data_IF_478785149764
#
_entry.id   IF_478785149764
#
_cell.length_a   1.000
_cell.length_b   1.000
_cell.length_c   1.000
_cell.angle_alpha   90.00
_cell.angle_beta   90.00
_cell.angle_gamma   90.00
#
_symmetry.space_group_name_H-M   'P 1'
#
loop_
_entity.id
_entity.type
_entity.pdbx_description
1 polymer ?
#
# COMPACT_ATOMS: atom_id res chain seq x y z
N UNK A 1 -13.24 16.98 -6.50
CA UNK A 1 -12.40 16.05 -6.15
C UNK A 1 -11.66 15.05 -7.47
N UNK A 2 -10.70 14.93 -7.45
CA UNK A 2 -9.84 14.26 -8.32
C UNK A 2 -8.85 13.65 -8.17
N UNK A 3 -8.50 12.07 -8.62
CA UNK A 3 -7.91 10.74 -7.85
C UNK A 3 -6.80 10.27 -8.99
N UNK A 4 -5.72 9.88 -8.77
CA UNK A 4 -4.68 9.01 -8.89
C UNK A 4 -4.57 7.72 -8.58
N UNK A 5 -4.85 6.23 -9.51
CA UNK A 5 -4.88 5.03 -8.94
C UNK A 5 -3.51 4.39 -9.46
N UNK A 6 -2.87 3.91 -8.38
CA UNK A 6 -1.56 3.82 -8.75
C UNK A 6 -1.36 2.50 -8.43
N UNK A 7 -0.45 1.48 -9.32
CA UNK A 7 -0.32 0.31 -8.50
C UNK A 7 1.04 -0.62 -9.52
N UNK A 8 1.49 -1.41 -8.99
CA UNK A 8 2.86 -2.08 -9.62
C UNK A 8 1.95 -3.11 -10.23
N UNK A 9 2.71 -4.42 -10.76
CA UNK A 9 2.07 -5.28 -11.48
C UNK A 9 3.24 -6.07 -12.58
N UNK A 10 3.12 -7.33 -12.06
CA UNK A 10 4.30 -8.36 -12.41
C UNK A 10 3.63 -10.02 -11.98
N UNK A 11 2.98 -10.61 -12.59
CA UNK A 11 2.40 -11.65 -12.84
C UNK A 11 1.61 -11.75 -12.16
N UNK A 12 0.92 -11.14 -12.59
CA UNK A 12 -0.80 -10.54 -12.10
C UNK A 12 -1.81 -10.69 -12.90
N UNK A 13 -1.74 -11.79 -14.36
CA UNK A 13 -2.70 -11.82 -15.07
C UNK A 13 -4.24 -12.42 -14.30
N UNK A 14 -4.50 -13.17 -13.45
CA UNK A 14 -5.27 -13.77 -12.69
C UNK A 14 -6.46 -12.97 -12.25
N UNK A 15 -5.99 -12.02 -11.46
CA UNK A 15 -6.55 -10.86 -10.67
C UNK A 15 -6.43 -9.50 -11.27
N UNK A 16 -5.74 -9.36 -12.65
CA UNK A 16 -5.74 -7.74 -13.26
C UNK A 16 -8.03 -7.69 -13.58
N UNK A 17 -8.33 -8.79 -14.22
CA UNK A 17 -9.73 -7.80 -14.47
C UNK A 17 -10.35 -7.80 -13.07
N UNK A 18 -10.27 -7.78 -11.83
CA UNK A 18 -11.48 -7.80 -10.63
C UNK A 18 -10.69 -6.45 -10.02
N UNK A 19 -9.40 -6.46 -10.32
CA UNK A 19 -8.58 -4.52 -10.23
C UNK A 19 -8.70 -3.80 -10.54
N UNK A 20 -8.95 -4.02 -12.24
CA UNK A 20 -9.66 -3.17 -12.80
C UNK A 20 -10.99 -2.62 -12.88
N UNK A 21 -11.92 -3.74 -12.15
CA UNK A 21 -13.35 -3.44 -11.79
C UNK A 21 -13.57 -2.66 -10.42
N UNK A 22 -12.46 -2.77 -9.83
CA UNK A 22 -12.22 -2.37 -8.77
C UNK A 22 -11.18 -0.85 -8.81
N UNK A 23 -10.84 -0.55 -9.28
CA UNK A 23 -10.75 1.10 -10.19
C UNK A 23 -11.10 1.43 -10.51
N UNK A 24 -11.89 0.99 -11.48
CA UNK A 24 -13.03 1.74 -11.95
C UNK A 24 -14.02 2.13 -11.06
N UNK A 25 -14.45 1.36 -9.99
CA UNK A 25 -15.33 1.68 -8.67
C UNK A 25 -15.04 2.68 -7.96
N UNK A 26 -13.74 2.71 -7.96
CA UNK A 26 -13.19 3.78 -6.79
C UNK A 26 -12.99 4.90 -7.63
N UNK A 27 -12.47 4.97 -8.73
CA UNK A 27 -12.15 6.14 -9.48
C UNK A 27 -13.70 6.83 -10.08
N UNK A 28 -14.96 6.27 -10.04
CA UNK A 28 -16.27 6.79 -10.02
C UNK A 28 -16.66 7.57 -8.54
N UNK A 29 -16.25 7.64 -7.70
CA UNK A 29 -15.94 8.37 -6.51
C UNK A 29 -15.79 9.82 -6.38
N UNK A 30 -14.51 10.04 -8.04
CA UNK A 30 -14.33 11.38 -8.20
C UNK A 30 -14.56 11.72 -9.24
N UNK A 31 -14.60 13.05 -9.31
CA UNK A 31 -14.77 13.63 -10.70
C UNK A 31 -14.14 13.45 -12.27
N UNK A 32 -12.85 13.27 -11.86
CA UNK A 32 -12.12 12.95 -12.60
C UNK A 32 -10.96 11.98 -11.68
N UNK A 33 -10.10 10.75 -12.98
CA UNK A 33 -9.71 9.83 -11.97
C UNK A 33 -8.75 9.66 -13.27
N UNK A 34 -7.27 9.23 -12.99
CA UNK A 34 -6.00 8.41 -13.87
C UNK A 34 -5.64 7.02 -13.22
N UNK A 35 -5.79 6.39 -14.02
CA UNK A 35 -5.18 4.75 -13.71
C UNK A 35 -3.56 4.80 -14.17
N UNK A 36 -2.72 4.64 -13.20
CA UNK A 36 -1.21 4.78 -13.58
C UNK A 36 -0.63 3.40 -13.04
N UNK A 37 -0.31 2.38 -13.90
CA UNK A 37 0.29 1.12 -13.04
C UNK A 37 1.96 1.37 -14.33
N UNK A 38 2.88 0.63 -13.19
CA UNK A 38 4.22 0.79 -13.23
C UNK A 38 4.29 -1.39 -13.91
N UNK A 39 5.12 -1.43 -14.76
CA UNK A 39 4.71 -2.97 -15.34
C UNK A 39 6.45 -3.44 -15.63
N UNK A 40 6.64 -4.24 -15.25
CA UNK A 40 7.52 -5.58 -14.77
C UNK A 40 7.73 -6.19 -15.79
N UNK A 41 8.61 -7.31 -15.95
CA UNK A 41 8.73 -8.78 -16.78
C UNK A 41 7.79 -9.54 -16.45
N UNK A 42 6.66 -9.81 -16.51
CA UNK A 42 5.91 -10.91 -16.17
C UNK A 42 6.34 -12.30 -17.34
N UNK A 43 5.84 -13.52 -16.59
CA UNK A 43 5.78 -14.72 -17.49
C UNK A 43 4.29 -15.38 -17.89
N UNK A 44 3.83 -14.19 -17.43
CA UNK A 44 1.87 -14.83 -17.92
C UNK A 44 1.54 -13.44 -18.99
N UNK A 45 -0.08 -13.48 -19.21
CA UNK A 45 -0.57 -12.52 -19.88
C UNK A 45 -0.76 -11.46 -19.60
N UNK A 46 -0.16 -10.99 -18.15
CA UNK A 46 -0.41 -9.33 -17.58
C UNK A 46 -0.09 -8.50 -18.53
N UNK A 47 0.85 -8.07 -19.32
CA UNK A 47 1.58 -7.22 -20.27
C UNK A 47 0.35 -7.51 -21.50
N UNK A 48 -0.29 -8.48 -22.05
CA UNK A 48 -1.23 -8.51 -22.54
C UNK A 48 -2.52 -7.85 -22.34
N UNK A 49 -2.75 -8.09 -20.95
CA UNK A 49 -4.22 -7.43 -20.20
C UNK A 49 -4.21 -5.70 -20.43
N UNK A 50 -2.59 -5.47 -19.88
CA UNK A 50 -2.28 -3.64 -20.19
C UNK A 50 -2.59 -3.26 -21.31
N UNK A 51 -1.90 -4.12 -22.31
CA UNK A 51 -2.37 -3.02 -23.48
C UNK A 51 -4.44 -2.96 -24.14
N UNK A 52 -4.51 -4.23 -24.05
CA UNK A 52 -5.35 -4.28 -24.04
C UNK A 52 -6.62 -3.67 -22.91
N UNK A 53 -6.07 -3.06 -21.78
CA UNK A 53 -7.43 -2.13 -21.16
C UNK A 53 -6.73 -0.69 -21.63
N UNK A 54 -5.24 -0.53 -21.74
CA UNK A 54 -4.76 0.93 -22.53
C UNK A 54 -5.82 0.86 -23.91
N UNK A 55 -6.00 0.25 -24.72
CA UNK A 55 -6.55 0.49 -26.28
C UNK A 55 -7.94 0.84 -25.93
N UNK A 56 -8.73 0.33 -25.10
CA UNK A 56 -10.02 0.45 -24.31
C UNK A 56 -10.56 2.06 -23.69
N UNK A 57 -9.11 2.54 -23.19
CA UNK A 57 -9.18 3.26 -21.89
C UNK A 57 -7.95 4.62 -22.30
N UNK A 58 -7.74 4.92 -23.22
CA UNK A 58 -6.56 5.55 -24.20
C UNK A 58 -6.25 6.98 -23.43
N UNK A 59 -7.49 7.92 -22.87
CA UNK A 59 -7.20 8.76 -22.02
C UNK A 59 -7.09 8.77 -20.63
N UNK A 60 -7.34 7.73 -20.09
CA UNK A 60 -7.62 7.49 -18.41
C UNK A 60 -6.55 6.54 -18.18
N UNK A 61 -5.68 5.63 -19.09
CA UNK A 61 -5.19 4.49 -18.26
C UNK A 61 -4.18 4.68 -18.85
N UNK A 62 -2.95 4.74 -17.91
CA UNK A 62 -1.68 5.05 -18.41
C UNK A 62 -0.57 3.59 -17.77
N UNK A 63 0.44 3.29 -18.58
CA UNK A 63 1.67 2.08 -18.05
C UNK A 63 3.21 2.62 -18.34
N UNK A 64 3.54 2.45 -17.59
CA UNK A 64 4.94 2.34 -17.87
C UNK A 64 5.58 1.14 -17.70
N UNK A 65 6.42 0.46 -19.07
CA UNK A 65 7.47 -0.70 -18.51
C UNK A 65 8.62 -0.37 -18.39
N UNK A 66 8.81 -0.85 -17.08
CA UNK A 66 10.62 -1.00 -16.81
C UNK A 66 11.55 -1.40 -18.00
N UNK A 67 12.16 -0.28 -18.29
CA UNK A 67 13.14 -1.03 -19.09
C UNK A 67 14.97 -1.24 -18.67
N UNK A 68 14.73 -0.79 -16.99
CA UNK A 68 16.16 -1.31 -16.72
C UNK A 68 16.25 -2.38 -16.02
N UNK A 69 17.43 -3.08 -15.47
CA UNK A 69 17.65 -4.42 -14.91
C UNK A 69 16.95 -3.85 -13.38
N UNK A 70 16.66 -4.97 -13.25
CA UNK A 70 15.96 -5.70 -11.57
C UNK A 70 17.10 -5.75 -10.23
N UNK A 71 16.73 -5.21 -9.33
CA UNK A 71 17.72 -4.87 -8.06
C UNK A 71 17.67 -6.51 -7.55
N UNK A 72 18.65 -7.02 -7.01
CA UNK A 72 18.31 -8.26 -6.58
C UNK A 72 17.25 -7.83 -5.38
N UNK A 73 17.10 -7.25 -4.82
CA UNK A 73 16.18 -7.10 -3.68
C UNK A 73 14.74 -7.10 -4.45
N UNK A 74 13.70 -7.24 -4.06
CA UNK A 74 12.25 -7.58 -4.38
C UNK A 74 11.37 -5.69 -3.60
N UNK A 75 11.95 -5.56 -2.66
CA UNK A 75 11.67 -4.38 -2.18
C UNK A 75 11.88 -2.97 -3.06
N UNK A 76 13.16 -3.21 -3.52
CA UNK A 76 13.62 -1.91 -4.18
C UNK A 76 12.90 -2.21 -5.49
N UNK A 77 12.55 -3.01 -5.94
CA UNK A 77 12.21 -3.01 -7.71
C UNK A 77 10.61 -2.86 -7.55
N UNK A 78 9.74 -2.72 -6.24
CA UNK A 78 8.72 -2.45 -5.94
C UNK A 78 8.62 -0.82 -5.73
N UNK A 79 9.86 -0.23 -4.81
CA UNK A 79 9.75 0.87 -4.74
C UNK A 79 9.85 1.83 -5.52
N UNK A 80 10.39 1.13 -6.70
CA UNK A 80 10.85 2.11 -8.05
C UNK A 80 9.81 1.86 -8.68
N UNK A 81 8.73 0.82 -8.71
CA UNK A 81 7.59 1.25 -10.04
C UNK A 81 6.86 1.94 -9.03
N UNK A 82 6.93 1.72 -8.02
CA UNK A 82 5.85 3.13 -6.94
C UNK A 82 5.96 4.29 -7.61
N UNK A 83 7.75 4.78 -7.12
CA UNK A 83 8.52 5.90 -7.28
C UNK A 83 7.93 6.46 -9.09
N UNK A 84 8.13 5.52 -9.95
CA UNK A 84 7.31 5.74 -11.17
C UNK A 84 6.01 6.53 -11.22
N UNK A 85 5.45 5.88 -10.91
CA UNK A 85 3.57 6.13 -10.55
C UNK A 85 3.92 7.50 -9.59
N UNK A 86 4.17 7.67 -9.03
CA UNK A 86 4.95 8.79 -7.89
C UNK A 86 5.27 10.45 -8.90
N UNK A 87 6.29 9.40 -9.73
CA UNK A 87 6.79 11.21 -10.70
C UNK A 87 5.23 11.40 -11.39
N UNK A 88 4.96 10.38 -12.44
CA UNK A 88 3.95 10.94 -13.10
C UNK A 88 3.26 11.73 -12.62
N UNK A 89 2.87 11.51 -11.34
CA UNK A 89 2.34 12.22 -10.43
C UNK A 89 2.49 13.82 -10.30
N UNK A 90 3.76 14.12 -10.39
CA UNK A 90 4.32 14.91 -9.17
C UNK A 90 4.38 15.86 -10.91
N UNK A 91 4.08 15.25 -12.08
CA UNK A 91 5.26 15.82 -13.22
C UNK A 91 3.69 16.24 -13.56
N UNK A 92 2.58 15.46 -13.49
CA UNK A 92 1.56 15.62 -14.72
C UNK A 92 0.26 15.75 -14.07
N UNK A 93 -0.10 15.62 -12.84
CA UNK A 93 -1.06 15.43 -11.90
C UNK A 93 -0.93 16.09 -10.31
N UNK A 94 0.06 17.05 -10.49
CA UNK A 94 0.26 17.69 -8.96
C UNK A 94 -0.80 18.26 -8.03
N UNK A 95 -1.98 18.65 -9.32
CA UNK A 95 -3.00 19.49 -8.19
C UNK A 95 -4.43 18.77 -8.55
N UNK A 96 -4.03 17.03 -8.63
CA UNK A 96 -5.21 16.16 -7.95
C UNK A 96 -5.05 16.23 -6.87
N UNK A 97 -5.94 15.97 -6.04
CA UNK A 97 -5.98 16.66 -4.82
C UNK A 97 -6.13 14.64 -3.40
N UNK A 98 -6.17 13.82 -4.15
CA UNK A 98 -5.52 12.59 -4.04
C UNK A 98 -4.94 11.23 -5.26
N UNK A 99 -4.32 10.77 -4.21
CA UNK A 99 -3.98 9.48 -5.01
C UNK A 99 -4.11 8.09 -4.42
N UNK A 100 -4.00 7.03 -4.92
CA UNK A 100 -4.21 5.93 -4.25
C UNK A 100 -3.26 5.10 -4.80
N UNK A 101 -2.55 3.86 -3.93
CA UNK A 101 -1.64 3.06 -3.66
C UNK A 101 -1.94 1.62 -3.62
N UNK A 102 -2.41 0.86 -5.09
CA UNK A 102 -3.14 -0.42 -4.68
C UNK A 102 -2.43 -1.32 -4.73
N UNK A 103 -2.34 -2.63 -4.39
CA UNK A 103 -1.62 -3.96 -5.26
C UNK A 103 -2.65 -4.90 -6.04
N UNK A 104 -1.83 -5.20 -7.00
CA UNK A 104 -2.74 -5.52 -8.17
C UNK A 104 -2.57 -7.32 -8.12
N UNK A 105 -2.95 -7.76 -7.09
CA UNK A 105 -3.04 -8.97 -6.83
C UNK A 105 -3.94 -9.69 -5.81
N UNK A 106 -4.48 -10.76 -5.24
CA UNK A 106 -5.07 -11.12 -4.57
C UNK A 106 -6.04 -10.37 -3.36
N UNK A 107 -4.74 -9.72 -2.91
CA UNK A 107 -5.05 -8.83 -1.58
C UNK A 107 -6.37 -7.62 -2.03
N UNK A 108 -6.50 -7.45 -2.74
CA UNK A 108 -6.44 -6.36 -3.44
C UNK A 108 -8.51 -6.71 -4.82
N UNK A 109 -8.14 -8.29 -5.03
CA UNK A 109 -9.17 -8.46 -5.82
C UNK A 109 -10.61 -9.03 -5.47
N UNK A 110 -10.48 -8.69 -4.29
CA UNK A 110 -11.86 -9.04 -3.27
C UNK A 110 -12.67 -7.91 -3.92
N UNK A 111 -13.97 -7.94 -3.58
CA UNK A 111 -15.42 -6.75 -3.90
C UNK A 111 -15.14 -5.59 -3.00
N UNK A 112 -14.77 -4.24 -3.49
CA UNK A 112 -14.60 -3.31 -2.76
C UNK A 112 -15.89 -2.19 -2.49
N UNK A 113 -15.76 -2.55 -0.92
CA UNK A 113 -16.87 -1.75 -0.54
C UNK A 113 -17.22 -0.04 -0.46
N UNK A 114 -17.31 0.63 -1.44
CA UNK A 114 -17.09 1.59 -1.86
C UNK A 114 -17.95 3.20 -0.94
N UNK A 115 -18.89 2.27 -0.24
CA UNK A 115 -19.78 3.24 0.61
C UNK A 115 -18.55 3.54 1.98
N UNK A 116 -17.99 2.30 2.15
CA UNK A 116 -16.80 3.03 3.24
C UNK A 116 -15.88 4.06 2.59
N UNK A 117 -15.59 3.68 1.55
CA UNK A 117 -14.18 4.97 0.87
C UNK A 117 -14.97 6.03 0.97
N UNK A 118 -16.36 6.31 0.27
CA UNK A 118 -16.68 7.40 0.67
C UNK A 118 -17.19 8.23 2.27
N UNK A 119 -17.35 7.27 2.76
CA UNK A 119 -17.53 7.95 4.30
C UNK A 119 -16.44 8.50 5.02
N UNK A 120 -14.84 8.06 4.53
CA UNK A 120 -13.69 8.25 4.93
C UNK A 120 -13.59 9.60 4.04
N UNK A 121 -13.57 9.85 2.63
CA UNK A 121 -12.94 11.03 1.80
C UNK A 121 -14.21 12.35 2.65
N UNK A 122 -15.34 11.54 3.24
CA UNK A 122 -15.96 13.24 3.67
C UNK A 122 -15.16 13.46 5.32
N UNK A 123 -13.82 12.79 5.84
CA UNK A 123 -13.16 13.17 7.04
C UNK A 123 -11.91 13.83 6.21
N UNK A 124 -11.63 14.70 7.60
CA UNK A 124 -10.43 15.65 7.17
C UNK A 124 -9.53 15.37 8.70
N UNK A 125 -9.27 14.01 9.09
CA UNK A 125 -8.36 14.06 10.21
C UNK A 125 -7.56 12.78 10.06
N UNK A 126 -7.19 12.73 8.68
CA UNK A 126 -6.35 11.94 8.13
C UNK A 126 -5.32 12.55 6.77
N UNK A 127 -4.07 12.43 6.62
CA UNK A 127 -3.54 12.54 5.08
C UNK A 127 -3.00 11.44 4.01
N UNK A 128 -2.29 9.96 5.06
CA UNK A 128 -2.71 8.41 4.41
C UNK A 128 -3.79 8.25 5.16
N UNK A 129 -4.46 6.94 4.63
CA UNK A 129 -5.08 6.41 5.09
C UNK A 129 -5.51 4.52 4.37
N UNK A 130 -5.29 3.79 5.26
CA UNK A 130 -5.36 2.44 5.25
C UNK A 130 -6.30 1.81 5.50
N UNK A 131 -6.68 0.32 5.46
CA UNK A 131 -7.60 -0.22 5.62
C UNK A 131 -7.46 -1.45 6.67
N UNK A 132 -8.28 -2.18 7.00
CA UNK A 132 -7.86 -3.76 8.08
C UNK A 132 -8.00 -4.58 6.22
N UNK A 133 -7.59 -5.73 6.74
CA UNK A 133 -7.79 -6.81 5.34
C UNK A 133 -8.90 -7.52 6.32
N UNK A 134 -9.88 -8.52 5.12
CA UNK A 134 -10.79 -9.57 5.55
C UNK A 134 -9.76 -11.22 6.70
N UNK A 135 -10.21 -11.10 7.81
CA UNK A 135 -9.27 -12.18 8.42
C UNK A 135 -8.12 -11.56 9.30
N UNK A 136 -7.00 -10.97 8.84
CA UNK A 136 -6.27 -10.62 9.41
C UNK A 136 -5.58 -9.57 8.82
N UNK A 137 -4.74 -8.22 9.76
CA UNK A 137 -4.39 -7.54 8.95
C UNK A 137 -2.63 -8.13 8.26
N UNK A 138 -2.71 -7.53 7.40
CA UNK A 138 -2.21 -8.85 6.63
C UNK A 138 -0.92 -8.22 5.87
N UNK A 139 -0.33 -6.59 5.30
CA UNK A 139 1.09 -6.10 5.90
C UNK A 139 1.94 -5.91 7.11
N UNK A 140 2.03 -6.85 7.50
CA UNK A 140 2.34 -6.03 9.19
C UNK A 140 4.34 -5.42 8.61
N UNK A 141 4.65 -5.55 7.78
CA UNK A 141 6.06 -5.34 6.98
C UNK A 141 5.75 -3.70 7.24
N UNK A 142 4.83 -3.52 6.12
CA UNK A 142 4.87 -1.79 6.25
C UNK A 142 4.20 -1.07 7.76
N UNK A 143 3.92 -1.91 9.06
CA UNK A 143 3.24 -0.97 10.08
C UNK A 143 4.46 -0.62 10.57
N UNK A 144 4.25 0.05 11.36
CA UNK A 144 4.52 1.16 12.34
C UNK A 144 3.61 2.13 13.50
N UNK A 145 3.96 1.74 14.59
CA UNK A 145 3.44 2.46 15.84
C UNK A 145 4.03 2.17 16.22
N UNK A 146 4.11 3.64 17.56
CA UNK A 146 4.63 3.26 19.00
C UNK A 146 4.09 2.23 19.86
N UNK A 147 5.34 1.35 20.24
CA UNK A 147 6.63 1.53 20.61
C UNK A 147 7.47 0.49 19.43
N UNK A 148 6.23 -0.09 18.02
CA UNK A 148 7.03 -0.75 16.97
C UNK A 148 6.91 0.51 16.31
N UNK A 149 8.10 0.97 15.75
CA UNK A 149 8.64 1.89 14.60
C UNK A 149 9.68 1.10 13.51
N UNK A 150 10.49 -0.23 13.78
CA UNK A 150 11.29 -0.81 12.79
C UNK A 150 9.93 -2.12 12.69
N UNK A 151 10.63 -2.64 11.26
CA UNK A 151 9.58 -3.38 10.67
C UNK A 151 9.71 -4.88 11.50
N UNK A 152 9.04 -5.36 11.75
CA UNK A 152 8.92 -6.70 12.36
C UNK A 152 9.92 -8.09 12.22
N UNK A 153 10.58 -7.90 10.43
CA UNK A 153 11.47 -9.06 10.28
C UNK A 153 12.84 -8.64 10.77
N UNK A 154 12.81 -7.39 11.30
CA UNK A 154 14.43 -7.39 12.43
C UNK A 154 14.42 -7.89 13.64
N UNK A 155 13.55 -8.10 14.16
CA UNK A 155 13.46 -8.73 15.35
C UNK A 155 13.26 -10.14 15.36
N UNK A 156 13.28 -10.77 16.80
CA UNK A 156 13.00 -12.36 16.43
C UNK A 156 11.67 -12.76 17.09
N UNK A 157 10.89 -13.24 16.71
CA UNK A 157 9.48 -13.42 16.56
C UNK A 157 8.38 -12.30 16.33
N UNK A 158 9.31 -11.17 15.50
CA UNK A 158 8.68 -9.90 15.44
C UNK A 158 7.38 -10.28 15.11
N UNK A 159 6.89 -11.14 13.92
CA UNK A 159 5.60 -11.28 13.26
C UNK A 159 4.75 -11.17 14.46
N UNK A 160 4.50 -12.38 15.35
CA UNK A 160 3.62 -13.06 16.12
C UNK A 160 3.18 -11.25 17.42
N UNK A 161 4.63 -11.16 17.69
CA UNK A 161 4.11 -9.52 18.46
C UNK A 161 3.63 -8.11 17.44
N UNK A 162 4.53 -8.77 16.48
CA UNK A 162 3.20 -7.21 15.69
C UNK A 162 1.96 -7.37 15.36
N UNK A 163 1.94 -9.22 14.57
CA UNK A 163 0.11 -9.40 14.35
C UNK A 163 -0.56 -9.23 15.75
N UNK A 164 -0.16 -9.40 17.19
CA UNK A 164 -1.10 -9.54 18.24
C UNK A 164 -1.48 -8.05 18.56
N UNK A 165 -0.57 -7.20 18.33
CA UNK A 165 -0.16 -5.89 18.84
C UNK A 165 -1.36 -4.85 17.84
N UNK A 166 -1.47 -5.39 16.78
CA UNK A 166 -2.03 -4.41 15.64
C UNK A 166 -3.69 -4.86 16.03
N UNK A 167 -3.57 -6.37 16.00
CA UNK A 167 -5.39 -7.25 16.38
C UNK A 167 -5.80 -6.72 17.45
N UNK A 168 -4.78 -6.50 18.50
CA UNK A 168 -5.52 -6.17 19.88
C UNK A 168 -6.00 -4.55 19.88
N UNK A 169 -5.71 -3.88 18.75
CA UNK A 169 -5.72 -2.38 18.69
C UNK A 169 -6.77 -2.34 17.87
N UNK A 170 -7.08 -2.73 16.92
CA UNK A 170 -8.17 -2.85 15.79
C UNK A 170 -9.48 -3.62 16.31
N UNK A 171 -9.27 -4.53 17.07
CA UNK A 171 -10.26 -5.40 17.99
C UNK A 171 -10.86 -4.32 19.09
N UNK A 172 -10.02 -3.12 19.73
CA UNK A 172 -10.40 -2.16 20.88
C UNK A 172 -10.66 -0.71 20.07
N UNK A 173 -11.08 -1.06 18.64
CA UNK A 173 -10.54 0.72 18.35
C UNK A 173 -12.33 0.84 17.69
N UNK A 174 -13.17 1.32 18.16
CA UNK A 174 -14.33 2.02 17.50
C UNK A 174 -14.54 2.26 15.94
N UNK A 175 -15.54 1.69 15.52
CA UNK A 175 -15.59 1.75 14.00
C UNK A 175 -15.12 3.19 13.66
N UNK A 176 -16.05 4.07 14.22
CA UNK A 176 -15.63 5.11 13.93
C UNK A 176 -14.81 6.03 13.93
N UNK A 177 -13.65 5.86 14.94
CA UNK A 177 -12.67 6.33 15.23
C UNK A 177 -11.05 5.55 14.09
N UNK A 178 -9.96 6.29 13.87
CA UNK A 178 -8.76 6.17 13.37
C UNK A 178 -8.06 5.59 14.11
N UNK A 179 -7.05 4.40 13.98
CA UNK A 179 -5.91 4.42 14.49
C UNK A 179 -4.80 4.92 14.05
N UNK A 180 -3.83 6.25 14.86
CA UNK A 180 -2.78 6.47 14.79
C UNK A 180 -1.75 5.68 14.39
N UNK A 181 -0.94 5.99 13.49
CA UNK A 181 0.21 4.98 12.99
C UNK A 181 1.47 6.12 12.66
N UNK A 182 2.61 5.59 12.49
CA UNK A 182 3.77 6.00 11.52
C UNK A 182 3.81 5.77 10.21
N UNK A 183 3.15 4.12 10.00
CA UNK A 183 3.47 3.50 8.81
C UNK A 183 2.01 3.11 8.70
N UNK A 184 1.62 2.63 7.26
CA UNK A 184 0.30 1.62 7.29
C UNK A 184 0.04 1.78 5.55
N UNK A 185 0.00 0.31 5.06
CA UNK A 185 -0.43 0.10 3.61
C UNK A 185 -1.27 -0.97 3.25
N UNK A 186 -1.57 -2.20 3.95
CA UNK A 186 -1.77 -2.94 3.90
C UNK A 186 -2.48 -3.14 2.74
N UNK A 187 -2.03 -3.32 1.37
CA UNK A 187 -2.50 -3.76 -0.25
C UNK A 187 -3.52 -2.15 -0.45
N UNK A 188 -3.75 -1.56 0.16
CA UNK A 188 -4.80 -0.22 -0.71
C UNK A 188 -4.35 0.90 0.73
N UNK A 189 -3.79 2.17 -0.01
CA UNK A 189 -4.25 3.56 0.90
C UNK A 189 -4.32 4.12 -0.33
N UNK A 190 -5.35 5.38 0.67
CA UNK A 190 -5.82 6.57 0.01
C UNK A 190 -4.48 7.93 0.36
N UNK A 191 -4.30 8.76 -0.49
CA UNK A 191 -3.12 9.73 0.01
C UNK A 191 -3.98 11.28 -0.09
N UNK A 192 -3.35 12.27 0.24
CA UNK A 192 -3.68 13.30 0.48
C UNK A 192 -2.36 13.80 -0.78
N UNK A 193 -2.41 13.83 -1.89
CA UNK A 193 -1.33 14.21 -3.13
C UNK A 193 -0.53 15.40 -2.67
N UNK A 194 -0.96 16.56 -1.89
CA UNK A 194 0.05 17.34 -1.86
C UNK A 194 0.84 17.41 -0.47
N UNK A 195 0.61 16.75 0.41
CA UNK A 195 1.23 15.54 1.68
C UNK A 195 2.45 14.70 1.33
N UNK A 196 2.42 14.65 0.06
CA UNK A 196 3.62 13.09 -0.65
C UNK A 196 4.51 13.72 -1.78
N UNK A 197 4.16 14.67 -2.25
CA UNK A 197 4.87 15.01 -3.40
C UNK A 197 6.23 15.28 -3.43
N UNK A 198 6.77 15.10 -2.40
CA UNK A 198 8.50 15.56 -1.70
C UNK A 198 9.03 14.45 -1.33
N UNK A 199 7.47 13.43 -1.09
CA UNK A 199 8.72 11.77 -0.38
C UNK A 199 8.92 11.28 -1.75
N UNK A 200 9.24 9.83 -1.46
CA UNK A 200 9.79 8.72 -1.87
C UNK A 200 10.00 7.47 -1.62
N UNK A 201 9.68 6.52 -1.86
CA UNK A 201 9.59 4.79 -1.68
C UNK A 201 10.85 4.53 -1.67
N UNK A 202 11.12 3.42 -0.79
CA UNK A 202 12.64 3.36 -0.55
C UNK A 202 12.56 1.44 0.59
N UNK A 203 12.84 0.94 -0.85
CA UNK A 203 12.72 -0.76 -0.28
C UNK A 203 14.27 -1.01 0.61
N UNK A 204 14.82 0.09 0.32
CA UNK A 204 16.41 -0.28 0.71
C UNK A 204 16.11 -0.64 2.49
N UNK A 205 16.97 -1.35 3.98
CA UNK A 205 17.20 -1.03 4.98
C UNK A 205 17.72 0.31 5.75
N UNK A 206 17.04 0.80 6.17
CA UNK A 206 17.78 1.96 7.09
C UNK A 206 17.17 2.44 7.71
N UNK A 207 17.71 2.71 8.84
CA UNK A 207 16.98 3.28 10.01
C UNK A 207 17.58 4.87 10.28
N UNK A 208 18.33 5.48 9.60
CA UNK A 208 19.05 6.63 9.43
C UNK A 208 17.42 7.97 9.23
N UNK A 209 16.69 7.37 8.76
CA UNK A 209 15.13 8.51 8.70
C UNK A 209 14.68 8.10 10.18
N UNK A 210 14.82 7.12 10.99
CA UNK A 210 14.38 7.11 12.24
C UNK A 210 15.10 7.74 13.25
N UNK A 211 14.26 8.77 14.56
CA UNK A 211 15.32 9.40 15.52
C UNK A 211 15.18 8.44 16.23
N UNK A 212 17.03 8.21 17.20
CA UNK A 212 17.22 7.16 18.12
C UNK A 212 16.88 6.87 19.57
N UNK A 213 15.48 7.79 19.50
CA UNK A 213 14.86 7.55 20.67
C UNK A 213 13.55 6.26 20.36
N UNK A 214 13.30 6.37 18.82
CA UNK A 214 12.03 5.66 18.36
C UNK A 214 13.10 4.29 17.84
N UNK A 215 13.97 4.35 17.53
CA UNK A 215 14.88 3.08 17.69
C UNK A 215 15.16 1.96 19.13
N UNK A 216 15.61 2.65 20.22
CA UNK A 216 15.65 2.61 21.92
C UNK A 216 14.64 1.86 22.45
N UNK A 217 13.63 2.80 22.08
CA UNK A 217 11.94 2.19 22.36
C UNK A 217 11.49 1.36 21.54
N UNK A 218 11.83 0.85 20.23
CA UNK A 218 11.81 -0.42 19.60
C UNK A 218 12.38 -1.54 20.01
N UNK A 219 13.78 -1.51 20.11
CA UNK A 219 14.63 -2.47 20.68
C UNK A 219 13.98 -2.92 22.33
N UNK A 220 13.69 -1.65 23.28
CA UNK A 220 13.45 -1.98 24.86
C UNK A 220 11.99 -2.98 24.80
N UNK A 221 11.06 -2.99 23.49
CA UNK A 221 9.82 -3.74 23.46
C UNK A 221 9.73 -4.80 22.37
N UNK A 222 10.64 -5.15 21.42
CA UNK A 222 10.46 -6.11 20.85
C UNK A 222 11.56 -6.72 20.43
N UNK A 223 13.06 -6.21 21.91
CA UNK A 223 14.22 -7.02 21.93
C UNK A 223 15.51 -6.63 20.80
N UNK A 224 16.50 -7.51 20.83
CA UNK A 224 17.46 -6.93 20.02
C UNK A 224 17.14 -7.10 18.63
N UNK A 225 17.59 -6.36 17.85
CA UNK A 225 17.74 -6.48 16.70
C UNK A 225 18.67 -7.94 15.58
N UNK A 226 18.12 -8.56 14.99
CA UNK A 226 18.26 -10.14 14.65
C UNK A 226 19.66 -9.67 13.53
N UNK A 227 19.07 -8.93 12.61
CA UNK A 227 19.78 -8.55 11.50
C UNK A 227 20.21 -6.79 10.64
N UNK A 228 21.39 -6.85 11.54
CA UNK A 228 21.97 -5.55 11.17
C UNK A 228 22.16 -5.44 9.70
N UNK A 229 22.81 -7.08 8.76
CA UNK A 229 22.86 -7.01 7.80
C UNK A 229 21.84 -7.13 6.66
N UNK A 230 20.21 -6.95 7.26
CA UNK A 230 19.49 -6.81 6.45
C UNK A 230 19.16 -5.90 5.31
N UNK A 231 19.63 -5.72 4.45
CA UNK A 231 19.22 -5.19 2.90
C UNK A 231 17.75 -4.59 2.31
N UNK A 232 16.78 -5.28 3.13
CA UNK A 232 15.51 -4.69 2.47
C UNK A 232 14.70 -4.77 3.47
N UNK A 233 13.81 -3.90 3.62
CA UNK A 233 12.70 -3.23 4.37
C UNK A 233 11.22 -2.85 3.28
N UNK A 234 10.11 -2.57 4.21
CA UNK A 234 9.19 -1.72 3.27
C UNK A 234 9.27 -0.98 2.82
N UNK A 235 9.00 -0.75 1.55
CA UNK A 235 9.28 0.77 0.60
C UNK A 235 8.39 1.66 1.50
N UNK A 236 7.35 1.45 2.13
CA UNK A 236 6.22 2.15 2.68
C UNK A 236 6.23 3.05 3.85
N UNK A 237 7.48 2.78 4.45
CA UNK A 237 7.86 3.22 6.05
C UNK A 237 8.76 4.00 5.74
N UNK A 238 9.81 4.04 4.94
CA UNK A 238 10.20 5.24 4.76
C UNK A 238 10.15 6.57 4.05
N UNK A 239 8.59 6.04 3.27
CA UNK A 239 7.74 6.95 2.37
C UNK A 239 6.99 8.07 3.63
N UNK A 240 6.40 7.10 4.65
CA UNK A 240 5.67 7.48 5.64
C UNK A 240 5.94 8.71 6.51
N UNK A 241 7.54 8.27 7.11
CA UNK A 241 8.26 8.67 8.19
C UNK A 241 8.61 10.06 7.63
N UNK A 242 9.09 10.36 6.01
CA UNK A 242 9.48 11.46 5.52
C UNK A 242 8.28 12.16 5.17
N UNK A 243 6.83 12.10 5.02
CA UNK A 243 5.92 12.52 4.99
C UNK A 243 5.19 13.33 6.37
N UNK A 244 5.61 12.59 7.52
CA UNK A 244 5.51 12.83 9.00
C UNK A 244 6.46 14.14 9.18
N UNK A 245 7.59 13.75 8.51
CA UNK A 245 8.67 14.38 9.02
C UNK A 245 8.84 16.03 8.13
N UNK A 246 8.23 15.88 7.25
CA UNK A 246 8.39 16.98 6.19
C UNK A 246 7.38 17.97 6.18
N UNK A 247 6.57 17.27 6.02
CA UNK A 247 5.14 17.66 6.13
C UNK A 247 3.79 17.58 6.99
N UNK A 248 4.22 17.41 8.21
CA UNK A 248 3.19 17.11 9.08
C UNK A 248 1.90 16.09 8.75
N UNK A 249 2.15 14.70 8.23
CA UNK A 249 1.48 13.97 7.80
C UNK A 249 0.94 13.04 8.75
N UNK A 250 -0.65 12.97 8.55
CA UNK A 250 -1.33 12.39 9.45
C UNK A 250 -1.51 10.90 9.03
N UNK A 251 -1.09 9.80 9.27
CA UNK A 251 -1.07 8.38 8.87
C UNK A 251 -1.84 7.89 10.10
N UNK A 252 -3.08 7.03 9.17
CA UNK A 252 -4.16 6.34 9.82
C UNK A 252 -4.39 5.19 9.45
N UNK A 253 -4.70 4.09 10.45
CA UNK A 253 -5.83 2.92 10.13
C UNK A 253 -7.22 3.12 9.83
N UNK A 254 -8.13 3.02 9.32
CA UNK A 254 -9.55 2.37 9.19
C UNK A 254 -9.53 0.81 9.92
N UNK A 255 -10.26 1.02 11.07
CA UNK A 255 -10.90 -0.86 11.43
C UNK A 255 -11.92 -1.12 10.87
N UNK A 256 -12.41 -0.64 9.44
CA UNK A 256 -12.88 -1.60 8.71
C UNK A 256 -11.99 -2.14 7.76
N UNK A 257 -12.77 -3.69 6.76
CA UNK A 257 -12.41 -4.02 5.88
C UNK A 257 -12.76 -3.15 4.63
N UNK A 258 -11.66 -2.97 3.57
CA UNK A 258 -12.35 -2.20 2.60
C UNK A 258 -13.05 -3.19 1.63
N UNK A 259 -12.36 -4.41 1.25
CA UNK A 259 -12.47 -5.47 0.49
C UNK A 259 -13.18 -6.43 1.17
N UNK A 260 -14.20 -6.78 0.56
CA UNK A 260 -14.63 -8.50 0.73
C UNK A 260 -13.76 -9.59 0.98
N UNK A 261 -13.99 -10.53 1.49
CA UNK A 261 -13.37 -11.58 2.14
C UNK A 261 -13.76 -12.71 0.63
N UNK A 262 -12.82 -13.14 0.13
CA UNK A 262 -13.00 -13.62 -1.26
C UNK A 262 -12.83 -14.91 -0.43
N UNK A 263 -14.55 -15.66 -0.99
CA UNK A 263 -15.21 -16.98 -0.54
C UNK A 263 -13.98 -17.57 -1.72
N UNK A 264 -13.13 -18.44 -1.11
CA UNK A 264 -12.64 -19.18 -2.20
C UNK A 264 -13.78 -20.65 -1.59
N UNK A 265 -14.06 -21.12 -3.05
CA UNK A 265 -15.01 -22.18 -3.57
C UNK A 265 -14.06 -23.19 -3.35
N UNK A 266 -13.81 -24.04 -2.61
CA UNK A 266 -13.31 -25.27 -2.53
C UNK A 266 -13.84 -26.11 -3.25
N UNK A 267 -13.17 -26.30 -4.99
CA UNK A 267 -13.72 -26.97 -5.92
C UNK A 267 -13.17 -28.47 -4.68
N UNK A 268 -13.92 -28.89 -4.21
CA UNK A 268 -14.38 -30.41 -3.72
C UNK A 268 -13.49 -31.65 -5.00
N UNK A 269 -12.37 -31.65 -5.64
CA UNK A 269 -11.88 -32.57 -6.02
C UNK A 269 -12.30 -33.82 -5.36
N UNK A 270 -13.84 -34.36 -5.64
CA UNK A 270 -13.88 -35.45 -5.61
C UNK A 270 -13.03 -36.56 -6.43
N UNK A 271 -11.81 -37.31 -5.98
CA UNK A 271 -11.17 -38.52 -6.32
C UNK A 271 -12.07 -39.26 -6.65
N UNK A 272 -13.02 -39.93 -7.96
CA UNK A 272 -12.97 -41.01 -8.33
C UNK A 272 -11.52 -41.54 -10.05
#
# INVERSE_FOLDING_TARGET
>A
MKCCICGTVKNCEMYLDKIFANMEMVGALFETYQIILYYDHSSDNTFAKLKSYKSRNPDRFHYYVNTEPLSSFRTCNIAKGRNTCLNMIKDKYNDYEYFIMMDCDDVCSGNIKQHILLHYLQRNDWDALSFNHPGSYYDLWAFSKDPLFIGYNHFHNGHVLYKNYITNIIEKTPKDKLISCFSAFNGFAIYRTKKFLNCSYNGEFSLDYLPNQYIQKNIAFAGKLINRDAKEDCEHRQFHFQAIKENDARIRISPHCLFAKISVIKKTLSFL
#
